data_IF_623557455704
#
_entry.id   IF_623557455704
#
_cell.length_a   1.000
_cell.length_b   1.000
_cell.length_c   1.000
_cell.angle_alpha   90.00
_cell.angle_beta   90.00
_cell.angle_gamma   90.00
#
_symmetry.space_group_name_H-M   'P 1'
#
loop_
_entity.id
_entity.type
_entity.pdbx_description
1 polymer ?
#
# COMPACT_ATOMS: atom_id res chain seq x y z
N UNK A 1 -7.71 26.27 17.93
CA UNK A 1 -6.77 25.12 17.86
C UNK A 1 -5.89 25.80 19.04
N UNK A 2 -5.54 25.15 20.19
CA UNK A 2 -4.45 25.35 21.26
C UNK A 2 -3.33 25.34 20.73
N UNK A 3 -2.24 26.58 20.90
CA UNK A 3 -1.01 26.60 20.62
C UNK A 3 0.00 25.58 20.36
N UNK A 4 -0.24 24.47 21.22
CA UNK A 4 0.21 23.31 21.36
C UNK A 4 -0.43 22.42 20.03
N UNK A 5 -1.82 22.49 19.49
CA UNK A 5 -2.08 21.58 18.97
C UNK A 5 -1.41 21.99 17.31
N UNK A 6 -1.81 23.56 16.98
CA UNK A 6 -0.94 23.97 15.93
C UNK A 6 0.50 23.74 15.84
N UNK A 7 1.39 23.38 16.63
CA UNK A 7 2.97 22.96 16.72
C UNK A 7 3.12 22.13 16.13
N UNK A 8 2.05 20.98 16.67
CA UNK A 8 2.03 19.61 16.74
C UNK A 8 1.53 19.21 14.62
N UNK A 9 1.03 19.85 14.40
CA UNK A 9 0.45 19.96 13.08
C UNK A 9 1.42 20.47 12.04
N UNK A 10 2.14 21.85 12.54
CA UNK A 10 3.51 22.58 12.11
C UNK A 10 4.36 21.16 11.62
N UNK A 11 5.05 20.84 13.05
CA UNK A 11 6.28 19.78 13.32
C UNK A 11 5.61 18.51 11.94
N UNK A 12 4.51 17.95 12.11
CA UNK A 12 4.30 16.78 11.22
C UNK A 12 3.84 16.74 10.17
N UNK A 13 3.48 18.49 9.65
CA UNK A 13 3.36 18.30 8.13
C UNK A 13 4.72 19.07 7.60
N UNK A 14 6.01 19.23 8.70
CA UNK A 14 6.99 19.79 7.75
C UNK A 14 8.37 18.45 7.58
N UNK A 15 7.33 17.00 8.62
CA UNK A 15 7.90 16.03 8.48
C UNK A 15 7.83 15.87 7.63
N UNK A 16 6.02 15.60 7.08
CA UNK A 16 5.56 14.24 5.64
C UNK A 16 6.11 15.63 4.36
N UNK A 17 6.59 16.45 4.61
CA UNK A 17 6.98 17.01 3.32
C UNK A 17 8.73 17.03 3.23
N UNK A 18 9.58 16.95 4.56
CA UNK A 18 10.75 16.25 3.92
C UNK A 18 11.13 14.76 3.64
N UNK A 19 10.13 14.07 4.47
CA UNK A 19 9.95 12.68 3.15
C UNK A 19 9.26 12.67 2.03
N UNK A 20 8.36 13.60 1.34
CA UNK A 20 8.36 13.43 -0.10
C UNK A 20 9.38 14.02 -0.45
N UNK A 21 10.14 14.77 0.04
CA UNK A 21 11.50 15.70 -1.03
C UNK A 21 12.19 14.23 -0.80
N UNK A 22 12.95 13.73 0.36
CA UNK A 22 13.65 12.51 0.09
C UNK A 22 13.04 11.42 -0.71
N UNK A 23 11.95 11.03 -0.97
CA UNK A 23 11.27 9.81 -1.94
C UNK A 23 11.19 10.87 -3.52
N UNK A 24 11.10 11.57 -3.65
CA UNK A 24 10.97 12.42 -5.04
C UNK A 24 11.54 11.53 -5.87
N UNK A 25 12.87 10.90 -5.55
CA UNK A 25 13.64 10.64 -6.70
C UNK A 25 13.15 9.48 -7.33
N UNK A 26 12.59 7.96 -5.88
CA UNK A 26 12.14 6.88 -5.82
C UNK A 26 10.77 7.28 -6.74
N UNK A 27 9.69 7.28 -6.15
CA UNK A 27 8.68 8.13 -6.76
C UNK A 27 8.53 8.27 -8.03
N UNK A 28 8.96 9.22 -8.70
CA UNK A 28 9.53 9.57 -9.89
C UNK A 28 9.50 8.46 -10.71
N UNK A 29 10.76 7.34 -10.54
CA UNK A 29 10.94 5.76 -11.55
C UNK A 29 9.30 5.04 -11.18
N UNK A 30 8.72 5.28 -10.07
CA UNK A 30 7.35 4.43 -10.14
C UNK A 30 6.43 4.54 -11.46
N UNK A 31 6.50 6.30 -10.81
CA UNK A 31 5.57 6.74 -12.09
C UNK A 31 6.10 6.47 -13.88
N UNK A 32 7.29 6.57 -14.31
CA UNK A 32 8.04 6.03 -15.54
C UNK A 32 7.58 4.82 -15.36
N UNK A 33 7.85 3.94 -14.32
CA UNK A 33 7.64 2.05 -14.84
C UNK A 33 6.42 2.38 -15.28
N UNK A 34 5.21 3.07 -14.65
CA UNK A 34 3.53 3.06 -15.05
C UNK A 34 3.78 3.57 -16.27
N UNK A 35 3.94 4.65 -16.97
CA UNK A 35 3.93 5.11 -18.44
C UNK A 35 4.70 4.03 -19.13
N UNK A 36 5.52 3.24 -19.08
CA UNK A 36 5.98 2.54 -19.46
C UNK A 36 5.18 1.20 -19.96
N UNK A 37 4.74 0.78 -18.61
CA UNK A 37 3.40 -0.64 -18.74
C UNK A 37 2.53 -0.02 -19.79
N UNK A 38 1.71 1.04 -19.17
CA UNK A 38 0.53 1.68 -20.36
C UNK A 38 1.00 1.69 -21.80
N UNK A 39 2.37 1.87 -22.40
CA UNK A 39 2.94 2.06 -23.55
C UNK A 39 3.29 3.36 -23.89
N UNK A 40 2.98 4.32 -22.89
CA UNK A 40 4.13 5.66 -23.12
C UNK A 40 5.10 5.40 -22.86
N UNK A 41 6.27 4.73 -24.01
CA UNK A 41 7.71 4.65 -23.56
C UNK A 41 8.57 5.78 -23.96
N UNK A 42 8.25 6.80 -24.57
CA UNK A 42 8.56 8.20 -24.99
C UNK A 42 8.83 9.03 -23.39
N UNK A 43 7.86 8.60 -22.60
CA UNK A 43 8.17 9.51 -21.39
C UNK A 43 9.85 9.06 -20.98
N UNK A 44 10.26 10.20 -20.03
CA UNK A 44 11.27 10.20 -20.03
C UNK A 44 11.20 11.61 -18.23
N UNK A 45 12.28 11.09 -17.41
CA UNK A 45 12.55 12.12 -16.23
C UNK A 45 13.64 13.18 -16.56
N UNK A 46 12.61 14.56 -16.37
CA UNK A 46 13.01 16.09 -17.09
C UNK A 46 13.98 15.90 -15.67
N UNK A 47 15.36 16.71 -16.14
CA UNK A 47 15.94 17.77 -15.40
C UNK A 47 14.54 18.90 -13.86
N UNK A 48 13.86 19.03 -14.38
CA UNK A 48 12.80 20.07 -13.47
C UNK A 48 12.00 18.66 -12.59
N UNK A 49 12.25 17.86 -12.49
CA UNK A 49 11.82 16.61 -10.99
C UNK A 49 10.39 16.35 -11.73
N UNK A 50 9.88 16.43 -13.19
CA UNK A 50 8.45 15.61 -13.21
C UNK A 50 8.88 14.60 -15.00
N UNK A 51 7.81 14.06 -14.66
CA UNK A 51 7.63 13.18 -16.11
C UNK A 51 7.44 14.43 -17.28
N UNK A 52 7.77 13.86 -18.34
CA UNK A 52 7.91 14.59 -19.72
C UNK A 52 7.90 13.96 -20.67
N UNK A 53 7.16 14.10 -21.89
CA UNK A 53 7.11 13.30 -23.11
C UNK A 53 7.87 13.63 -23.64
N UNK A 54 8.82 12.97 -24.61
CA UNK A 54 9.78 13.76 -25.68
C UNK A 54 9.36 13.38 -26.60
N UNK A 55 9.04 14.96 -27.30
CA UNK A 55 8.33 15.10 -28.56
C UNK A 55 8.84 14.33 -29.86
N UNK A 56 8.50 14.54 -30.98
CA UNK A 56 8.96 14.26 -32.34
C UNK A 56 10.72 14.85 -32.33
N UNK A 57 11.28 14.87 -32.66
CA UNK A 57 12.84 16.21 -33.02
C UNK A 57 12.62 16.28 -33.84
N UNK A 58 12.05 15.24 -35.20
CA UNK A 58 12.14 15.51 -36.75
C UNK A 58 10.79 15.31 -36.93
N UNK A 59 10.24 16.11 -37.85
CA UNK A 59 8.96 15.56 -38.51
C UNK A 59 8.89 14.63 -39.37
N UNK A 60 10.02 14.01 -40.06
CA UNK A 60 9.72 12.86 -40.44
C UNK A 60 10.19 11.57 -39.42
N UNK A 61 11.02 11.65 -38.51
CA UNK A 61 10.67 10.37 -37.42
C UNK A 61 8.78 9.93 -37.07
N UNK A 62 8.95 8.13 -37.41
CA UNK A 62 8.39 7.39 -37.08
C UNK A 62 7.92 7.12 -35.39
N UNK A 63 6.73 7.41 -34.91
CA UNK A 63 7.19 7.01 -33.44
C UNK A 63 6.04 6.03 -33.21
N UNK A 64 6.21 4.58 -32.99
CA UNK A 64 5.70 3.48 -33.14
C UNK A 64 6.07 2.84 -31.72
N UNK A 65 5.23 2.24 -30.72
CA UNK A 65 5.51 1.70 -29.59
C UNK A 65 5.36 0.07 -29.63
N UNK A 66 6.48 -0.54 -29.71
CA UNK A 66 6.20 -2.00 -29.51
C UNK A 66 6.35 -2.61 -27.95
N UNK A 67 5.18 -2.14 -27.56
CA UNK A 67 5.06 -2.75 -25.98
C UNK A 67 5.13 -4.22 -25.68
N UNK A 68 6.33 -4.69 -25.59
CA UNK A 68 7.19 -6.07 -24.76
C UNK A 68 6.89 -5.96 -23.38
N UNK A 69 6.93 -4.89 -22.50
CA UNK A 69 6.52 -4.65 -20.92
C UNK A 69 5.64 -5.38 -20.79
N UNK A 70 4.52 -5.14 -20.96
CA UNK A 70 2.96 -5.33 -20.52
C UNK A 70 2.91 -6.62 -20.50
N UNK A 71 3.33 -7.44 -21.91
CA UNK A 71 3.19 -9.11 -21.81
C UNK A 71 3.96 -9.71 -21.13
N UNK A 72 4.94 -9.03 -20.92
CA UNK A 72 5.72 -9.67 -19.74
C UNK A 72 5.69 -9.50 -18.01
N UNK A 73 4.68 -8.56 -18.28
CA UNK A 73 4.30 -8.11 -17.03
C UNK A 73 3.26 -9.37 -16.87
N UNK A 74 2.20 -9.42 -17.48
CA UNK A 74 0.89 -9.60 -17.06
C UNK A 74 1.30 -11.37 -17.07
N UNK A 75 2.12 -11.57 -17.84
CA UNK A 75 2.77 -13.18 -17.39
C UNK A 75 3.49 -13.54 -16.22
N UNK A 76 4.36 -12.58 -15.68
CA UNK A 76 4.31 -13.02 -14.26
C UNK A 76 3.52 -12.99 -13.62
N UNK A 77 2.15 -12.02 -13.48
CA UNK A 77 1.70 -12.01 -12.93
C UNK A 77 0.20 -13.05 -13.05
N UNK A 78 0.01 -13.60 -14.25
CA UNK A 78 -0.69 -15.18 -14.08
C UNK A 78 0.06 -15.68 -13.44
N UNK A 79 1.71 -16.05 -13.45
CA UNK A 79 2.35 -16.87 -12.73
C UNK A 79 2.34 -16.75 -11.27
N UNK A 80 2.44 -15.49 -10.83
CA UNK A 80 2.09 -15.50 -9.43
C UNK A 80 0.96 -15.88 -9.28
N UNK A 81 -0.31 -14.94 -9.71
CA UNK A 81 -1.59 -15.73 -9.07
C UNK A 81 -2.10 -17.23 -8.96
N UNK A 82 -0.90 -17.66 -9.75
CA UNK A 82 -1.22 -19.66 -9.54
C UNK A 82 -0.63 -19.80 -8.23
N UNK A 83 0.53 -19.06 -7.38
CA UNK A 83 1.49 -19.27 -6.24
C UNK A 83 0.45 -19.22 -5.14
N UNK A 84 -0.46 -19.38 -4.10
CA UNK A 84 -0.92 -18.64 -3.57
C UNK A 84 -0.20 -18.82 -2.16
N UNK A 85 0.32 -17.27 -1.84
CA UNK A 85 0.89 -17.61 -0.33
C UNK A 85 -0.12 -17.77 0.73
N UNK A 86 0.24 -18.54 1.81
CA UNK A 86 -0.62 -18.72 2.44
C UNK A 86 0.12 -18.75 4.02
N UNK A 87 -0.34 -17.98 4.69
CA UNK A 87 0.13 -18.14 6.47
C UNK A 87 -0.33 -18.91 7.23
N UNK A 88 0.85 -19.63 8.12
CA UNK A 88 0.84 -21.00 8.47
C UNK A 88 1.57 -21.11 9.90
N UNK A 89 1.05 -21.41 11.02
CA UNK A 89 1.91 -21.23 12.24
C UNK A 89 2.49 -22.29 12.63
N UNK A 90 3.90 -22.62 12.78
CA UNK A 90 4.44 -23.27 12.88
C UNK A 90 4.30 -24.26 14.40
N UNK A 91 4.17 -25.29 15.08
CA UNK A 91 4.36 -25.50 16.42
C UNK A 91 6.00 -25.17 17.20
N UNK A 92 6.12 -24.69 18.28
CA UNK A 92 7.42 -24.19 18.77
C UNK A 92 8.27 -25.95 19.37
N UNK A 93 7.02 -27.18 19.55
CA UNK A 93 7.65 -28.15 20.07
C UNK A 93 7.09 -29.15 19.52
N UNK A 94 7.51 -30.19 19.75
CA UNK A 94 6.64 -31.60 19.34
C UNK A 94 5.55 -32.11 20.40
N UNK A 95 5.30 -31.31 21.30
CA UNK A 95 3.88 -31.70 22.20
C UNK A 95 2.80 -31.43 21.19
N UNK A 96 2.19 -32.74 22.18
CA UNK A 96 0.88 -32.18 21.87
C UNK A 96 -0.41 -31.37 21.51
N UNK A 97 0.37 -30.87 22.52
CA UNK A 97 -0.72 -28.94 23.37
C UNK A 97 -0.20 -28.33 22.23
N UNK A 98 1.33 -27.54 21.79
CA UNK A 98 1.80 -26.96 20.93
C UNK A 98 1.28 -27.59 19.41
N UNK A 99 1.48 -28.17 19.02
CA UNK A 99 0.86 -29.01 17.74
C UNK A 99 -0.60 -28.37 18.23
N UNK A 100 -1.77 -28.81 18.87
CA UNK A 100 -3.03 -28.69 18.33
C UNK A 100 -3.18 -26.99 18.79
N UNK A 101 -1.91 -26.39 19.77
CA UNK A 101 -2.59 -25.17 19.30
C UNK A 101 -2.01 -24.12 18.26
N UNK A 102 -0.68 -24.74 17.63
CA UNK A 102 -0.28 -23.98 16.18
C UNK A 102 -1.57 -24.39 15.08
N UNK A 103 -2.45 -25.20 15.22
CA UNK A 103 -3.28 -26.04 14.22
C UNK A 103 -4.63 -24.99 14.70
N UNK A 104 -4.92 -24.78 15.71
CA UNK A 104 -6.06 -23.65 15.93
C UNK A 104 -5.49 -22.06 15.41
N UNK A 105 -4.24 -21.49 15.94
CA UNK A 105 -3.83 -20.43 15.66
C UNK A 105 -3.92 -20.48 13.95
N UNK A 106 -3.46 -21.68 13.02
CA UNK A 106 -3.18 -21.52 11.80
C UNK A 106 -4.95 -21.43 10.92
N UNK A 107 -5.87 -21.81 11.83
CA UNK A 107 -7.01 -21.56 11.13
C UNK A 107 -7.62 -20.52 11.51
N UNK A 108 -7.86 -19.78 13.06
CA UNK A 108 -7.70 -18.83 12.92
C UNK A 108 -6.98 -17.23 11.89
N UNK A 109 -6.16 -17.34 11.50
CA UNK A 109 -5.42 -16.46 10.39
C UNK A 109 -5.77 -16.94 9.32
N UNK A 110 -6.42 -18.34 8.75
CA UNK A 110 -7.22 -18.89 8.01
C UNK A 110 -8.58 -17.80 7.68
N UNK A 111 -9.34 -17.63 8.67
CA UNK A 111 -10.72 -17.03 9.13
C UNK A 111 -10.20 -16.00 8.54
N UNK A 112 -9.37 -14.56 9.19
CA UNK A 112 -9.10 -13.43 9.01
C UNK A 112 -8.85 -12.99 7.51
N UNK A 113 -8.16 -13.81 7.12
CA UNK A 113 -7.81 -13.55 5.82
C UNK A 113 -8.30 -14.08 4.81
N UNK A 114 -9.27 -14.39 5.27
CA UNK A 114 -10.93 -14.88 4.29
C UNK A 114 -11.92 -14.23 4.52
N UNK A 115 -11.91 -13.54 5.51
CA UNK A 115 -12.81 -12.16 5.73
C UNK A 115 -12.57 -10.97 5.35
N UNK A 116 -11.18 -10.98 5.26
CA UNK A 116 -10.41 -9.61 4.80
C UNK A 116 -10.13 -9.64 3.28
N UNK A 117 -10.78 -10.78 2.41
CA UNK A 117 -10.35 -10.86 1.11
C UNK A 117 -8.79 -10.89 0.73
N UNK A 118 -7.74 -11.46 1.41
CA UNK A 118 -6.81 -11.43 1.17
C UNK A 118 -6.50 -11.66 0.30
N UNK A 119 -6.56 -12.60 -0.51
CA UNK A 119 -6.32 -13.23 -1.36
C UNK A 119 -6.19 -12.35 -2.78
N UNK A 120 -7.27 -11.50 -2.76
CA UNK A 120 -7.48 -10.52 -3.71
C UNK A 120 -6.72 -9.05 -3.64
N UNK A 121 -6.57 -8.90 -2.52
CA UNK A 121 -5.72 -7.55 -2.02
C UNK A 121 -4.46 -8.27 -1.89
N UNK A 122 -3.72 -9.86 -2.21
CA UNK A 122 -2.59 -10.36 -2.44
C UNK A 122 -2.21 -9.82 -3.90
N UNK A 123 -3.30 -10.41 -5.09
CA UNK A 123 -2.73 -10.15 -6.05
C UNK A 123 -3.13 -8.81 -7.11
N UNK A 124 -3.61 -7.53 -6.01
CA UNK A 124 -3.07 -6.36 -6.42
C UNK A 124 -1.74 -6.28 -5.73
N UNK A 125 -1.71 -6.76 -4.54
CA UNK A 125 -0.23 -6.43 -4.41
C UNK A 125 0.89 -6.70 -5.01
N UNK A 126 0.71 -8.12 -5.82
CA UNK A 126 1.89 -8.19 -6.51
C UNK A 126 1.71 -8.01 -8.16
N UNK A 127 0.64 -6.74 -8.54
CA UNK A 127 0.81 -5.83 -9.20
C UNK A 127 1.27 -4.71 -8.70
N UNK A 128 1.30 -3.99 -8.18
CA UNK A 128 1.75 -2.66 -7.47
C UNK A 128 3.46 -3.47 -7.06
N UNK A 129 4.00 -4.57 -6.67
CA UNK A 129 5.14 -5.05 -6.37
C UNK A 129 5.92 -5.31 -7.58
N UNK A 130 5.45 -5.58 -8.70
CA UNK A 130 5.83 -5.89 -10.25
C UNK A 130 6.27 -4.48 -10.65
N UNK A 131 5.67 -3.07 -10.77
CA UNK A 131 5.39 -2.17 -11.60
C UNK A 131 6.85 -1.01 -10.40
N UNK A 132 6.32 -1.48 -9.46
CA UNK A 132 6.72 -0.37 -8.46
C UNK A 132 8.32 -1.04 -7.36
N UNK A 133 8.21 -2.05 -7.50
CA UNK A 133 9.21 -2.61 -6.46
C UNK A 133 8.44 -3.27 -5.22
N UNK A 134 7.84 -2.31 -4.50
CA UNK A 134 7.14 -2.96 -3.40
C UNK A 134 6.13 -2.95 -3.15
N UNK A 135 5.41 -3.22 -1.94
CA UNK A 135 3.49 -2.88 -1.79
C UNK A 135 3.83 -3.28 0.00
N UNK A 136 2.37 -2.66 0.26
CA UNK A 136 2.45 -2.88 2.08
C UNK A 136 1.09 -3.21 2.33
N UNK A 137 1.39 -4.09 3.32
CA UNK A 137 -0.34 -4.38 3.94
C UNK A 137 -0.41 -3.83 5.70
N UNK A 138 -1.10 -3.26 6.02
CA UNK A 138 -1.51 -2.46 7.24
C UNK A 138 -2.70 -3.16 8.10
N UNK A 139 -2.06 -4.36 8.79
CA UNK A 139 -2.85 -4.69 9.98
C UNK A 139 -3.33 -3.73 11.06
N UNK A 140 -4.96 -3.46 11.03
CA UNK A 140 -5.43 -2.57 12.33
C UNK A 140 -7.00 -3.26 12.59
N UNK A 141 -6.66 -2.64 14.03
CA UNK A 141 -8.21 -3.31 14.66
C UNK A 141 -9.51 -2.27 14.51
N UNK A 142 -10.55 -2.64 13.83
CA UNK A 142 -11.71 -2.20 13.52
C UNK A 142 -12.66 -2.73 14.39
N UNK A 143 -12.83 -1.34 15.36
CA UNK A 143 -14.04 -1.83 16.64
C UNK A 143 -15.45 -1.70 15.93
N UNK A 144 -15.75 -1.46 14.68
CA UNK A 144 -17.00 -1.83 14.17
C UNK A 144 -17.32 -2.97 13.79
N UNK A 145 -16.66 -3.54 13.43
CA UNK A 145 -16.56 -5.08 12.90
C UNK A 145 -16.81 -5.93 13.98
N UNK A 146 -16.96 -7.19 13.43
CA UNK A 146 -17.49 -8.73 14.51
C UNK A 146 -18.90 -8.34 15.01
N UNK A 147 -19.66 -9.60 15.59
CA UNK A 147 -20.86 -9.10 16.53
C UNK A 147 -20.90 -8.18 16.82
N UNK A 148 -22.56 -8.05 16.91
CA UNK A 148 -22.86 -6.98 18.04
C UNK A 148 -23.53 -7.65 19.52
N UNK A 149 -22.47 -7.05 20.53
CA UNK A 149 -22.55 -7.84 22.01
C UNK A 149 -23.86 -7.11 22.18
N UNK A 150 -24.52 -6.00 22.17
CA UNK A 150 -25.85 -5.72 22.83
C UNK A 150 -27.32 -5.86 21.54
N UNK A 151 -28.13 -5.80 21.96
CA UNK A 151 -29.71 -6.06 21.58
C UNK A 151 -29.87 -4.73 20.72
N UNK A 152 -29.43 -3.54 21.05
CA UNK A 152 -28.80 -2.59 19.80
C UNK A 152 -28.43 -2.06 19.33
N UNK A 153 -26.96 -3.06 18.86
CA UNK A 153 -26.00 -3.16 17.85
C UNK A 153 -24.93 -1.89 18.39
N UNK A 154 -24.66 -1.05 19.46
CA UNK A 154 -24.24 -0.33 19.61
C UNK A 154 -22.66 -0.49 19.56
N UNK A 155 -22.50 -1.84 21.00
CA UNK A 155 -21.30 -2.26 21.09
C UNK A 155 -20.71 -3.64 20.06
N UNK A 156 -19.89 -3.76 19.10
CA UNK A 156 -19.02 -5.01 18.76
C UNK A 156 -18.30 -5.40 18.96
N UNK A 157 -17.82 -6.25 18.85
CA UNK A 157 -16.69 -7.02 19.55
C UNK A 157 -15.07 -6.35 18.95
N UNK A 158 -15.25 -5.87 17.44
CA UNK A 158 -14.27 -5.42 16.50
C UNK A 158 -13.43 -7.01 16.04
N UNK A 159 -12.78 -6.65 14.87
CA UNK A 159 -11.79 -7.51 14.04
C UNK A 159 -10.93 -7.14 13.29
N UNK A 160 -10.13 -7.65 12.91
CA UNK A 160 -9.18 -7.33 12.62
C UNK A 160 -9.29 -6.86 11.02
N UNK A 161 -8.60 -5.94 10.51
CA UNK A 161 -8.64 -5.69 9.10
C UNK A 161 -6.78 -5.24 8.65
N UNK A 162 -7.29 -6.27 7.17
CA UNK A 162 -6.10 -5.61 6.67
C UNK A 162 -6.43 -5.22 5.23
N UNK A 163 -5.77 -4.01 5.51
CA UNK A 163 -6.02 -3.25 4.13
C UNK A 163 -4.37 -3.01 3.41
N UNK A 164 -4.34 -3.20 2.20
CA UNK A 164 -3.32 -3.07 0.90
C UNK A 164 -2.98 -1.37 1.05
N UNK A 165 -1.72 -0.90 0.92
CA UNK A 165 -1.26 0.16 0.26
C UNK A 165 -0.44 0.51 -0.64
N UNK A 166 -0.78 1.36 -1.23
CA UNK A 166 0.15 1.64 -2.43
C UNK A 166 1.43 2.18 -2.18
N UNK A 167 2.45 2.19 -2.51
CA UNK A 167 4.06 2.21 -2.17
C UNK A 167 3.57 4.41 -1.99
N UNK A 168 2.76 4.59 -2.72
CA UNK A 168 2.61 6.24 -2.98
C UNK A 168 2.21 6.96 -1.81
N UNK A 169 1.32 6.16 -0.75
CA UNK A 169 0.52 6.43 0.51
C UNK A 169 1.70 5.83 1.55
N UNK A 170 2.84 5.60 1.61
CA UNK A 170 3.48 5.50 2.66
C UNK A 170 4.83 6.12 2.80
N UNK A 171 5.29 6.60 3.88
CA UNK A 171 6.57 7.72 3.89
C UNK A 171 7.27 6.73 5.06
N UNK A 172 8.23 5.92 4.98
CA UNK A 172 8.92 5.65 6.06
C UNK A 172 10.17 7.00 6.44
N UNK A 173 10.84 7.24 7.86
CA UNK A 173 11.60 8.43 8.27
C UNK A 173 12.73 8.00 7.36
N UNK A 174 13.45 6.85 7.08
CA UNK A 174 14.76 6.57 5.93
C UNK A 174 14.41 5.91 4.94
N UNK A 175 14.63 6.04 4.21
CA UNK A 175 13.95 5.05 2.76
C UNK A 175 14.88 4.27 2.38
N UNK A 176 16.40 4.06 2.69
CA UNK A 176 17.57 3.30 2.42
C UNK A 176 17.42 2.33 3.60
N UNK A 177 16.17 2.29 4.69
CA UNK A 177 16.05 0.97 5.85
C UNK A 177 14.75 0.33 4.98
N UNK A 178 14.96 -0.98 4.64
CA UNK A 178 14.08 -1.81 4.06
C UNK A 178 12.94 -2.57 5.32
N UNK A 179 13.47 -2.79 6.38
CA UNK A 179 13.52 -2.87 7.68
C UNK A 179 12.39 -2.52 8.26
N UNK A 180 11.12 -2.96 8.36
CA UNK A 180 10.36 -2.17 9.13
C UNK A 180 10.34 -1.92 10.90
N UNK A 181 11.20 -2.79 11.12
CA UNK A 181 11.33 -2.43 12.99
C UNK A 181 12.87 -2.49 12.77
N UNK A 182 13.53 -1.61 12.40
CA UNK A 182 14.49 -0.77 11.89
C UNK A 182 13.91 1.20 11.40
N UNK A 183 12.56 0.95 11.45
CA UNK A 183 12.27 2.44 11.11
C UNK A 183 11.61 2.87 12.64
N UNK A 184 12.01 4.46 12.76
CA UNK A 184 11.48 4.49 14.40
C UNK A 184 10.03 5.02 13.68
N UNK A 185 9.71 5.72 12.50
CA UNK A 185 8.29 6.19 12.37
C UNK A 185 7.70 5.90 11.16
N UNK A 186 6.79 5.84 10.46
CA UNK A 186 5.64 5.74 9.23
C UNK A 186 4.75 6.39 9.05
N UNK A 187 4.79 7.68 8.05
CA UNK A 187 3.47 8.12 7.60
C UNK A 187 2.79 7.45 6.64
N UNK A 188 1.53 6.91 7.17
CA UNK A 188 0.57 7.22 6.10
C UNK A 188 -0.22 7.87 5.53
N UNK A 189 -0.24 8.45 4.65
CA UNK A 189 -1.07 9.69 3.75
C UNK A 189 -1.33 8.68 2.91
N UNK A 190 -2.76 9.19 2.65
CA UNK A 190 -3.70 8.77 1.85
C UNK A 190 -4.76 10.10 1.36
N UNK A 191 -5.22 10.32 -0.05
CA UNK A 191 -5.68 11.49 -0.69
C UNK A 191 -6.89 11.10 -0.19
N UNK A 192 -7.74 11.62 0.32
CA UNK A 192 -9.16 11.60 0.82
C UNK A 192 -10.32 12.46 0.58
N UNK A 193 -11.55 12.43 -0.23
CA UNK A 193 -12.24 13.33 -0.79
C UNK A 193 -12.70 14.40 0.63
N UNK A 194 -13.69 15.74 0.50
CA UNK A 194 -14.07 16.02 1.36
C UNK A 194 -15.20 14.69 1.88
N UNK A 195 -16.28 14.42 0.99
CA UNK A 195 -17.38 13.25 1.33
C UNK A 195 -16.37 12.16 2.62
N UNK A 196 -15.37 11.53 2.10
CA UNK A 196 -15.30 10.63 2.81
C UNK A 196 -14.52 11.04 4.26
N UNK A 197 -13.61 12.08 4.54
CA UNK A 197 -13.43 12.86 5.44
C UNK A 197 -14.73 13.52 6.61
N UNK A 198 -15.68 13.28 6.02
CA UNK A 198 -17.03 14.01 6.38
C UNK A 198 -17.26 12.73 7.32
N UNK A 199 -17.83 11.64 6.21
CA UNK A 199 -18.17 10.19 6.59
C UNK A 199 -17.14 9.35 7.77
N UNK A 200 -15.67 9.85 7.73
CA UNK A 200 -15.10 9.05 8.47
C UNK A 200 -14.77 9.13 9.67
N UNK A 201 -14.62 10.99 9.96
CA UNK A 201 -14.18 11.73 10.86
C UNK A 201 -15.21 12.62 11.52
N UNK A 202 -16.37 13.03 10.77
CA UNK A 202 -17.52 13.75 11.08
C UNK A 202 -17.35 15.41 10.78
N UNK A 203 -15.96 15.81 10.29
CA UNK A 203 -15.47 16.70 9.94
C UNK A 203 -15.40 17.28 8.65
N UNK A 204 -15.98 18.21 8.21
CA UNK A 204 -16.12 18.76 7.01
C UNK A 204 -14.91 19.73 7.04
N UNK A 205 -14.17 19.90 5.84
CA UNK A 205 -12.91 20.55 5.57
C UNK A 205 -13.13 21.18 4.19
N UNK A 206 -12.16 21.96 4.16
CA UNK A 206 -12.21 22.59 2.52
C UNK A 206 -10.93 21.86 1.55
N UNK A 207 -11.44 21.37 0.56
CA UNK A 207 -10.45 21.00 -0.25
C UNK A 207 -10.03 21.95 -1.02
#
# INVERSE_FOLDING_TARGET
MSEKEERIVADVTADFKKRQEARRAVELNWRLNMNFVVGNQFAQISSKGDIEESGKEYFWQEREVFNHIAPILETRLAKLGRVKAKAQVRPATADDDDVASAALASKLIDAVCKENDFSSQLALANTWSEITGSAFFKITWDAQKGHSLDAEGKIKEGDVTIALCPPFEIFPEDIAITDIDKQSSIIHAKVLTEQEVKSIWGKEVKG
#
